data_IF_588591373739
#
_entry.id   IF_588591373739
#
_cell.length_a   1.000
_cell.length_b   1.000
_cell.length_c   1.000
_cell.angle_alpha   90.00
_cell.angle_beta   90.00
_cell.angle_gamma   90.00
#
_symmetry.space_group_name_H-M   'P 1'
#
loop_
_entity.id
_entity.type
_entity.pdbx_description
1 polymer ?
#
# COMPACT_ATOMS: atom_id res chain seq x y z
N UNK A 1 1.99 -19.89 9.10
CA UNK A 1 2.02 -19.30 9.98
C UNK A 1 0.78 -17.93 10.17
N UNK A 2 1.24 -17.37 8.89
CA UNK A 2 0.26 -16.32 9.08
C UNK A 2 -1.29 -16.82 8.79
N UNK A 3 -1.38 -17.72 8.09
CA UNK A 3 -2.94 -18.34 7.78
C UNK A 3 -3.32 -19.10 9.21
N UNK A 4 -2.68 -19.75 10.34
CA UNK A 4 -2.97 -19.78 10.93
C UNK A 4 -3.55 -18.89 12.00
N UNK A 5 -2.73 -17.74 12.49
CA UNK A 5 -2.91 -16.82 12.83
C UNK A 5 -4.13 -15.64 11.94
N UNK A 6 -4.66 -15.80 11.00
CA UNK A 6 -5.55 -14.63 10.13
C UNK A 6 -6.54 -15.73 11.02
N UNK A 7 -7.12 -17.38 10.50
CA UNK A 7 -8.31 -17.77 11.28
C UNK A 7 -8.48 -17.78 12.52
N UNK A 8 -7.35 -17.31 13.67
CA UNK A 8 -7.50 -17.41 14.91
C UNK A 8 -8.04 -16.14 14.92
N UNK A 9 -7.55 -14.69 14.38
CA UNK A 9 -7.64 -13.71 14.69
C UNK A 9 -9.69 -13.21 14.00
N UNK A 10 -9.46 -13.92 12.92
CA UNK A 10 -10.86 -13.78 12.47
C UNK A 10 -12.14 -13.85 13.18
N UNK A 11 -11.88 -15.28 14.02
CA UNK A 11 -12.83 -16.25 14.84
C UNK A 11 -13.14 -15.19 16.40
N UNK A 12 -11.41 -14.59 16.51
CA UNK A 12 -11.17 -13.78 18.08
C UNK A 12 -12.23 -12.50 18.19
N UNK A 13 -11.79 -11.86 17.18
CA UNK A 13 -12.45 -10.21 16.96
C UNK A 13 -13.30 -9.93 15.31
N UNK A 14 -13.25 -10.93 14.36
CA UNK A 14 -13.80 -10.62 13.46
C UNK A 14 -13.10 -10.19 12.28
N UNK A 15 -13.45 -10.61 10.99
CA UNK A 15 -12.88 -10.18 9.45
C UNK A 15 -12.48 -8.79 9.35
N UNK A 16 -13.01 -7.94 10.05
CA UNK A 16 -13.19 -6.26 9.47
C UNK A 16 -11.90 -5.92 10.84
N UNK A 17 -11.82 -6.43 11.87
CA UNK A 17 -10.65 -5.77 12.49
C UNK A 17 -9.91 -5.62 12.09
N UNK A 18 -8.99 -4.05 12.75
CA UNK A 18 -6.83 -3.73 12.41
C UNK A 18 -6.20 -4.88 12.22
N UNK A 19 -5.89 -5.52 13.56
CA UNK A 19 -5.38 -6.74 13.73
C UNK A 19 -5.48 -8.00 12.93
N UNK A 20 -7.11 -8.53 12.25
CA UNK A 20 -6.74 -9.36 10.95
C UNK A 20 -6.57 -8.74 9.86
N UNK A 21 -6.54 -7.67 9.39
CA UNK A 21 -6.60 -6.94 8.33
C UNK A 21 -5.23 -6.72 8.20
N UNK A 22 -4.68 -6.03 9.24
CA UNK A 22 -2.75 -6.35 9.41
C UNK A 22 -2.05 -7.46 8.84
N UNK A 23 -2.96 -8.73 9.35
CA UNK A 23 -2.53 -9.84 9.19
C UNK A 23 -2.85 -10.88 7.65
N UNK A 24 -3.68 -10.23 7.45
CA UNK A 24 -4.71 -10.27 5.39
C UNK A 24 -3.30 -9.61 4.52
N UNK A 25 -2.99 -8.10 5.18
CA UNK A 25 -1.78 -7.29 4.56
C UNK A 25 -0.18 -7.76 4.56
N UNK A 26 -0.52 -8.56 5.72
CA UNK A 26 0.97 -9.46 5.87
C UNK A 26 1.69 -10.85 4.92
N UNK A 27 -0.19 -11.26 4.39
CA UNK A 27 -0.06 -12.35 3.29
C UNK A 27 -0.04 -11.68 2.67
N UNK A 28 -0.20 -10.95 2.15
CA UNK A 28 0.18 -10.28 0.57
C UNK A 28 1.69 -10.08 0.63
N UNK A 29 1.87 -9.28 1.35
CA UNK A 29 3.64 -9.36 1.36
C UNK A 29 4.40 -10.82 0.85
N UNK A 30 4.21 -11.43 1.71
CA UNK A 30 4.81 -13.06 1.87
C UNK A 30 4.50 -13.42 0.92
N UNK A 31 3.11 -13.16 0.36
CA UNK A 31 3.58 -13.93 -1.66
C UNK A 31 3.93 -13.38 -2.59
N UNK A 32 3.50 -11.80 -2.31
CA UNK A 32 4.42 -10.96 -3.38
C UNK A 32 5.95 -11.36 -3.17
N UNK A 33 6.51 -11.89 -1.86
CA UNK A 33 8.12 -12.10 -1.75
C UNK A 33 8.52 -13.60 -2.37
N UNK A 34 7.30 -14.30 -2.80
CA UNK A 34 7.13 -15.61 -3.03
C UNK A 34 7.02 -15.81 -4.40
N UNK A 35 6.89 -14.66 -5.33
CA UNK A 35 6.26 -14.22 -6.96
C UNK A 35 4.78 -14.66 -7.16
N UNK A 36 3.83 -15.15 -6.31
CA UNK A 36 2.76 -15.31 -6.34
C UNK A 36 1.88 -14.00 -6.16
N UNK A 37 1.75 -13.08 -7.35
CA UNK A 37 1.37 -12.19 -7.30
C UNK A 37 -0.35 -12.59 -7.28
N UNK A 38 -0.85 -13.32 -7.97
CA UNK A 38 -2.12 -13.21 -8.62
C UNK A 38 -2.70 -13.48 -6.91
N UNK A 39 -2.18 -14.39 -5.37
CA UNK A 39 -2.56 -14.53 -4.59
C UNK A 39 -2.32 -13.34 -3.29
N UNK A 40 -0.97 -12.81 -3.87
CA UNK A 40 -0.69 -11.15 -3.27
C UNK A 40 -1.66 -10.49 -3.00
N UNK A 41 -1.95 -9.72 -4.78
CA UNK A 41 -3.53 -8.91 -5.47
C UNK A 41 -4.58 -9.47 -4.13
N UNK A 42 -4.64 -10.59 -3.91
CA UNK A 42 -6.16 -10.83 -3.48
C UNK A 42 -6.36 -10.28 -2.00
N UNK A 43 -5.15 -10.67 -1.57
CA UNK A 43 -4.87 -10.28 0.25
C UNK A 43 -4.98 -8.98 0.79
N UNK A 44 -4.13 -8.05 -0.61
CA UNK A 44 -4.15 -6.65 -0.53
C UNK A 44 -5.60 -5.95 -1.05
N UNK A 45 -6.36 -6.29 -1.61
CA UNK A 45 -7.64 -5.93 -2.23
C UNK A 45 -8.53 -6.36 -1.15
N UNK A 46 -8.31 -7.45 -0.50
CA UNK A 46 -9.27 -7.85 1.27
C UNK A 46 -8.97 -7.16 2.15
N UNK A 47 -7.22 -6.78 2.52
CA UNK A 47 -7.10 -5.57 3.32
C UNK A 47 -7.55 -5.00 3.26
N UNK A 48 -7.48 -3.78 2.13
CA UNK A 48 -8.03 -2.53 1.55
C UNK A 48 -9.10 -2.17 2.02
N UNK A 49 -10.43 -3.18 1.53
CA UNK A 49 -11.40 -3.38 1.79
C UNK A 49 -12.23 -3.34 2.72
N UNK A 50 -11.30 -4.09 3.87
CA UNK A 50 -11.34 -3.77 5.04
C UNK A 50 -11.22 -2.80 6.22
N UNK A 51 -9.88 -2.23 5.73
CA UNK A 51 -9.74 -0.63 6.38
C UNK A 51 -10.64 -0.06 5.87
N UNK A 52 -10.79 0.38 4.61
CA UNK A 52 -11.98 1.41 4.38
C UNK A 52 -13.45 1.12 5.17
N UNK A 53 -14.18 -0.33 5.10
CA UNK A 53 -14.83 -0.33 5.53
C UNK A 53 -15.04 0.01 7.33
N UNK A 54 -13.53 -0.51 7.83
CA UNK A 54 -13.55 0.19 9.56
C UNK A 54 -13.45 1.26 10.05
N UNK A 55 -12.65 2.02 8.94
CA UNK A 55 -11.69 2.97 9.16
C UNK A 55 -11.83 4.10 8.81
N UNK A 56 -12.32 3.96 7.46
CA UNK A 56 -12.58 5.01 6.16
C UNK A 56 -11.46 4.42 4.78
N UNK A 57 -11.46 5.62 4.37
CA UNK A 57 -10.68 5.43 2.65
C UNK A 57 -8.96 6.00 3.32
N UNK A 58 -9.58 7.30 4.38
CA UNK A 58 -8.27 7.96 4.27
C UNK A 58 -7.25 7.48 5.85
N UNK A 59 -7.67 6.33 6.44
CA UNK A 59 -7.17 5.78 7.46
C UNK A 59 -5.20 5.65 6.99
N UNK A 60 -4.59 5.28 8.09
CA UNK A 60 -2.69 5.31 7.38
C UNK A 60 -2.64 3.87 6.82
N UNK A 61 -3.40 2.68 7.52
CA UNK A 61 -2.99 1.47 6.98
C UNK A 61 -3.71 0.86 4.90
N UNK A 62 -4.50 1.88 5.03
CA UNK A 62 -5.44 1.80 3.82
C UNK A 62 -4.58 2.58 2.58
N UNK A 63 -3.53 2.88 2.80
CA UNK A 63 -2.73 3.88 1.35
C UNK A 63 -1.42 2.32 1.67
N UNK A 64 -0.72 2.27 2.54
CA UNK A 64 -0.05 0.99 2.15
C UNK A 64 -0.25 -0.16 1.67
N UNK A 65 -1.35 -0.16 1.76
CA UNK A 65 -2.43 -1.78 1.05
C UNK A 65 -2.13 -1.22 -0.33
N UNK A 66 -2.58 0.16 -0.51
CA UNK A 66 -3.09 0.46 -2.51
C UNK A 66 -1.58 0.44 -3.04
N UNK A 67 -0.20 0.63 -2.29
CA UNK A 67 0.90 0.87 -2.66
C UNK A 67 1.23 -0.45 -3.18
N UNK A 68 1.26 -1.55 -2.46
CA UNK A 68 1.97 -3.02 -2.44
C UNK A 68 0.47 -3.58 -3.70
N UNK A 69 -0.22 -3.37 -3.87
CA UNK A 69 -1.52 -3.86 -5.29
C UNK A 69 -0.42 -3.01 -6.07
N UNK A 70 0.13 -1.83 -6.70
CA UNK A 70 0.46 -1.19 -7.65
C UNK A 70 1.90 -1.71 -8.08
N UNK A 71 2.48 -2.27 -7.45
CA UNK A 71 3.66 -2.67 -7.14
C UNK A 71 3.88 -4.25 -7.91
N UNK A 72 2.17 -5.28 -7.64
CA UNK A 72 2.11 -6.44 -8.11
C UNK A 72 1.67 -6.56 -8.89
N UNK A 73 0.85 -5.59 -9.57
CA UNK A 73 0.32 -5.59 -10.83
C UNK A 73 0.85 -5.60 -12.20
N UNK A 74 2.43 -4.66 -11.97
CA UNK A 74 2.99 -4.63 -13.26
C UNK A 74 2.21 -3.68 -14.97
N UNK A 75 1.36 -3.42 -14.21
CA UNK A 75 0.10 -2.52 -15.06
C UNK A 75 0.36 -1.26 -14.62
N UNK A 76 1.79 -0.72 -15.48
CA UNK A 76 2.08 0.79 -15.16
C UNK A 76 0.68 1.60 -14.75
N UNK A 77 -0.13 2.14 -15.63
CA UNK A 77 -1.18 2.86 -15.78
C UNK A 77 -2.51 2.74 -14.30
N UNK A 78 -2.91 1.34 -14.08
CA UNK A 78 -3.65 1.17 -12.60
C UNK A 78 -2.70 1.38 -11.87
N UNK A 79 -1.51 0.75 -11.55
CA UNK A 79 -0.55 1.10 -10.44
C UNK A 79 -0.25 2.93 -10.02
N UNK A 80 0.16 3.52 -11.07
CA UNK A 80 -0.02 4.97 -10.79
C UNK A 80 -1.22 5.64 -10.11
N UNK A 81 -2.71 5.45 -10.80
CA UNK A 81 -3.49 5.49 -9.67
C UNK A 81 -3.44 4.81 -8.42
N UNK A 82 -3.43 4.17 -8.53
CA UNK A 82 -3.01 3.30 -7.02
C UNK A 82 -2.29 4.13 -5.95
N UNK A 83 -1.01 4.34 -6.17
CA UNK A 83 -0.16 5.20 -6.06
C UNK A 83 -0.20 6.74 -5.34
N UNK A 84 -1.11 7.31 -6.15
CA UNK A 84 -1.30 8.94 -6.24
C UNK A 84 -3.05 8.64 -5.05
N UNK A 85 -3.65 7.49 -5.25
CA UNK A 85 -5.04 7.35 -4.39
C UNK A 85 -4.59 6.82 -2.84
N UNK A 86 -2.94 6.36 -2.79
CA UNK A 86 -1.99 5.97 -1.79
C UNK A 86 -1.84 7.37 -1.10
N UNK A 87 -1.32 8.01 -1.67
CA UNK A 87 -0.58 9.68 -0.89
C UNK A 87 -1.49 10.66 -0.48
N UNK A 88 -2.69 10.70 -1.32
CA UNK A 88 -3.53 11.28 -0.97
C UNK A 88 -4.27 10.86 0.42
N UNK A 89 -4.32 9.45 0.93
CA UNK A 89 -4.71 9.09 1.85
C UNK A 89 -3.80 9.35 2.97
N UNK A 90 -2.45 8.87 2.80
CA UNK A 90 -1.86 9.68 3.45
C UNK A 90 -1.99 10.99 4.00
N UNK A 91 -1.72 11.91 2.92
CA UNK A 91 -1.80 13.32 3.04
C UNK A 91 -2.96 13.86 4.20
N UNK A 92 -4.41 13.00 3.85
CA UNK A 92 -5.24 13.38 4.67
C UNK A 92 -5.37 12.73 6.32
N UNK A 93 -4.59 11.66 6.71
CA UNK A 93 -4.62 11.28 7.69
C UNK A 93 -3.23 11.63 8.57
N UNK A 94 -2.31 12.37 7.92
CA UNK A 94 -1.16 12.60 8.75
C UNK A 94 -0.97 14.27 8.54
N UNK A 95 -1.50 14.68 7.53
CA UNK A 95 -1.40 16.18 7.06
C UNK A 95 -0.38 16.08 6.32
N UNK A 96 0.30 16.94 5.00
CA UNK A 96 1.53 16.86 4.38
C UNK A 96 2.54 16.84 4.62
N UNK A 97 3.03 17.81 6.23
CA UNK A 97 4.42 17.72 6.96
C UNK A 97 4.96 16.25 7.42
N UNK A 98 3.47 15.38 7.63
CA UNK A 98 4.08 14.62 8.02
C UNK A 98 3.86 13.18 7.15
N UNK A 99 3.62 13.24 6.28
CA UNK A 99 3.74 12.15 4.73
C UNK A 99 5.20 12.08 4.55
N UNK A 100 6.02 13.27 4.65
CA UNK A 100 7.32 13.41 4.24
C UNK A 100 8.05 12.55 5.13
N UNK A 101 7.91 12.14 6.41
CA UNK A 101 8.33 11.56 7.29
C UNK A 101 8.03 10.22 8.19
N UNK A 102 6.90 9.50 7.13
CA UNK A 102 6.07 8.63 7.25
C UNK A 102 6.60 7.73 6.08
N UNK A 103 7.71 6.47 6.80
CA UNK A 103 8.07 5.53 6.26
C UNK A 103 7.37 5.21 4.89
N UNK A 104 6.08 4.51 5.13
CA UNK A 104 5.14 3.67 3.98
C UNK A 104 4.38 4.80 2.96
N UNK A 105 4.79 6.12 3.26
CA UNK A 105 4.29 7.22 2.42
C UNK A 105 5.82 7.34 1.72
N UNK A 106 6.61 7.77 2.15
CA UNK A 106 7.82 7.28 0.84
C UNK A 106 8.53 6.62 0.41
N UNK A 107 7.99 5.41 0.72
CA UNK A 107 8.05 3.84 -0.24
C UNK A 107 7.06 4.35 -1.10
N UNK A 108 5.75 4.59 -1.24
CA UNK A 108 4.59 5.14 -2.69
C UNK A 108 5.02 6.56 -3.29
N UNK A 109 5.76 6.91 -2.54
CA UNK A 109 6.72 7.94 -3.42
C UNK A 109 7.64 7.55 -4.52
N UNK A 110 8.14 7.15 -3.92
CA UNK A 110 9.75 6.25 -4.22
C UNK A 110 9.04 4.80 -5.43
N UNK A 111 7.95 4.17 -5.15
CA UNK A 111 7.58 3.52 -6.12
C UNK A 111 6.17 4.21 -7.17
N UNK A 112 5.70 5.33 -6.77
CA UNK A 112 5.73 5.99 -8.20
C UNK A 112 6.73 6.64 -9.41
N UNK A 113 7.84 7.31 -8.35
CA UNK A 113 9.22 7.43 -9.43
C UNK A 113 9.91 6.09 -10.48
N UNK A 114 9.67 5.02 -9.75
CA UNK A 114 9.98 3.47 -10.46
C UNK A 114 9.21 3.21 -11.78
N UNK A 115 7.81 4.04 -11.23
CA UNK A 115 6.77 3.74 -12.31
C UNK A 115 6.46 4.85 -13.72
N UNK A 116 7.40 6.30 -12.91
CA UNK A 116 7.30 7.08 -14.20
C UNK A 116 8.63 7.02 -14.86
N UNK A 117 9.69 6.42 -14.17
CA UNK A 117 11.21 5.76 -15.05
C UNK A 117 10.86 4.80 -15.78
N UNK A 118 9.98 3.68 -15.98
CA UNK A 118 9.23 2.23 -16.46
C UNK A 118 8.34 3.43 -18.07
N UNK A 119 7.82 4.31 -17.51
CA UNK A 119 6.76 4.73 -18.42
C UNK A 119 8.10 6.10 -19.65
N UNK A 120 9.21 6.27 -19.03
CA UNK A 120 10.19 7.15 -19.73
C UNK A 120 9.54 8.40 -19.39
N UNK A 121 9.36 8.62 -18.49
CA UNK A 121 8.68 10.14 -17.70
C UNK A 121 9.73 10.36 -16.79
N UNK A 122 11.38 10.78 -17.02
CA UNK A 122 12.77 10.38 -16.56
C UNK A 122 12.50 11.80 -15.05
N UNK A 123 11.58 12.89 -16.12
CA UNK A 123 11.88 14.14 -15.12
C UNK A 123 11.23 13.91 -13.77
N UNK A 124 9.81 13.16 -14.19
CA UNK A 124 8.53 13.24 -13.16
C UNK A 124 9.13 11.91 -11.85
N UNK A 125 9.87 10.84 -12.58
CA UNK A 125 10.66 10.05 -12.04
C UNK A 125 11.54 10.53 -11.00
N UNK A 126 12.65 11.47 -11.35
CA UNK A 126 13.68 12.10 -10.59
C UNK A 126 13.35 12.80 -9.80
N UNK A 127 11.50 13.48 -10.08
CA UNK A 127 11.33 14.45 -8.74
C UNK A 127 10.35 13.67 -7.67
N UNK A 128 9.88 12.53 -7.84
CA UNK A 128 9.36 11.67 -7.03
C UNK A 128 10.66 10.62 -6.24
N UNK A 129 11.93 10.51 -6.85
CA UNK A 129 12.64 9.86 -5.90
C UNK A 129 13.49 11.40 -5.17
N UNK A 130 13.85 12.46 -5.51
CA UNK A 130 13.96 13.27 -4.59
C UNK A 130 13.22 13.80 -3.42
N UNK A 131 11.73 13.55 -3.83
CA UNK A 131 10.83 13.66 -2.93
C UNK A 131 10.85 12.71 -1.62
N UNK A 132 11.29 10.93 -2.32
CA UNK A 132 10.87 10.00 -1.42
C UNK A 132 12.68 10.12 -0.39
N UNK A 133 13.69 10.87 -0.92
CA UNK A 133 14.48 10.63 -0.23
C UNK A 133 15.43 11.89 0.84
N UNK A 134 14.69 13.08 0.41
CA UNK A 134 14.73 14.17 1.16
C UNK A 134 13.52 14.65 2.16
N UNK A 135 12.34 13.76 2.15
CA UNK A 135 11.10 14.26 2.44
C UNK A 135 10.53 15.56 2.13
N UNK A 136 11.28 16.44 1.32
CA UNK A 136 11.27 17.78 0.59
C UNK A 136 12.06 18.28 -0.67
#
# INVERSE_FOLDING_TARGET
>A
MYQRALQGKEKAWGPDHSSTLDTVHNLGNLYADQGKLDEAEKMYQRALQGYEKAWGPDHTSTPGTVNNLGEDQGKLVEAGKMFQRALQGYEKALGLENVARYRPALNTIWNQGNLFATQGHLEEAKDMYSKAWTGF
#
